data_IF_006271515387
#
_entry.id   IF_006271515387
#
_cell.length_a   1.000
_cell.length_b   1.000
_cell.length_c   1.000
_cell.angle_alpha   90.00
_cell.angle_beta   90.00
_cell.angle_gamma   90.00
#
_symmetry.space_group_name_H-M   'P 1'
#
loop_
_entity.id
_entity.type
_entity.pdbx_description
1 polymer ?
#
# COMPACT_ATOMS: atom_id res chain seq x y z
N UNK A 1 -55.99 54.29 -12.87
CA UNK A 1 -55.46 52.53 -13.05
C UNK A 1 -54.53 52.37 -12.38
N UNK A 2 -54.22 52.17 -11.27
CA UNK A 2 -52.97 51.51 -10.68
C UNK A 2 -52.93 50.35 -10.96
N UNK A 3 -51.31 49.70 -11.29
CA UNK A 3 -51.22 48.68 -11.59
C UNK A 3 -50.41 48.90 -10.17
N UNK A 4 -50.90 47.92 -9.07
CA UNK A 4 -49.85 47.26 -7.83
C UNK A 4 -49.02 46.12 -8.24
N UNK A 5 -47.53 46.54 -8.93
CA UNK A 5 -46.82 45.36 -8.85
C UNK A 5 -46.64 44.92 -7.49
N UNK A 6 -46.82 43.37 -7.33
CA UNK A 6 -46.51 42.54 -6.44
C UNK A 6 -45.12 42.25 -6.13
N UNK A 7 -44.53 42.33 -5.83
CA UNK A 7 -43.38 41.70 -5.48
C UNK A 7 -42.87 40.56 -5.12
N UNK A 8 -43.20 39.06 -6.20
CA UNK A 8 -42.76 37.89 -6.19
C UNK A 8 -41.57 37.53 -5.08
N UNK A 9 -41.62 37.00 -4.32
CA UNK A 9 -40.31 37.29 -2.87
C UNK A 9 -40.25 35.82 -3.36
N UNK A 10 -38.97 35.83 -4.05
CA UNK A 10 -37.97 34.31 -4.45
C UNK A 10 -38.31 33.43 -3.04
N UNK A 11 -38.21 32.37 -2.70
CA UNK A 11 -37.88 32.04 -1.58
C UNK A 11 -36.66 31.03 -1.70
N UNK A 12 -35.55 30.99 -1.80
CA UNK A 12 -34.35 30.79 -2.38
C UNK A 12 -34.37 29.55 -0.77
N UNK A 13 -34.39 28.57 -1.06
CA UNK A 13 -34.34 27.22 -0.06
C UNK A 13 -33.18 26.94 -0.25
N UNK A 14 -32.19 27.19 0.97
CA UNK A 14 -30.65 26.97 1.15
C UNK A 14 -31.08 25.55 1.36
N UNK A 15 -30.58 24.59 0.27
CA UNK A 15 -29.90 23.42 0.82
C UNK A 15 -28.78 23.30 1.31
N UNK A 16 -29.06 23.38 2.65
CA UNK A 16 -27.96 23.06 3.31
C UNK A 16 -27.74 21.12 3.43
N UNK A 17 -26.72 21.31 2.43
CA UNK A 17 -25.96 19.77 1.88
C UNK A 17 -25.33 19.60 3.29
N UNK A 18 -25.90 18.73 3.81
CA UNK A 18 -25.31 18.15 5.62
C UNK A 18 -23.92 17.02 4.87
N UNK A 19 -22.84 17.88 4.40
CA UNK A 19 -21.51 16.95 4.07
C UNK A 19 -21.27 16.44 5.90
N UNK A 20 -21.68 14.67 5.79
CA UNK A 20 -21.48 13.79 6.48
C UNK A 20 -19.69 13.69 6.44
N UNK A 21 -18.93 14.15 6.88
CA UNK A 21 -17.62 14.20 6.88
C UNK A 21 -17.17 12.56 7.21
N UNK A 22 -17.51 11.63 6.21
CA UNK A 22 -17.88 10.22 6.38
C UNK A 22 -16.26 10.19 6.99
N UNK A 23 -16.34 9.60 8.91
CA UNK A 23 -15.07 8.97 9.59
C UNK A 23 -14.58 7.86 8.14
N UNK A 24 -13.16 8.09 8.15
CA UNK A 24 -12.05 7.83 7.02
C UNK A 24 -12.21 6.18 7.67
N UNK A 25 -12.56 5.47 7.08
CA UNK A 25 -11.83 3.99 7.60
C UNK A 25 -10.95 3.74 7.95
N UNK A 26 -10.00 2.50 8.70
CA UNK A 26 -8.82 2.51 8.28
C UNK A 26 -8.11 1.74 6.84
N UNK A 27 -9.20 1.57 6.17
CA UNK A 27 -8.86 0.95 4.88
C UNK A 27 -8.90 1.85 4.14
N UNK A 28 -9.37 3.09 4.38
CA UNK A 28 -9.94 4.07 3.26
C UNK A 28 -8.45 5.23 3.29
N UNK A 29 -7.94 4.76 4.53
CA UNK A 29 -6.44 5.61 5.18
C UNK A 29 -5.35 4.80 4.43
N UNK A 30 -5.53 3.44 4.36
CA UNK A 30 -4.84 2.98 3.54
C UNK A 30 -4.57 2.67 2.25
N UNK A 31 -5.55 2.87 1.52
CA UNK A 31 -5.94 2.62 0.13
C UNK A 31 -5.79 4.45 -0.16
N UNK A 32 -5.70 5.42 0.22
CA UNK A 32 -5.21 6.88 -0.04
C UNK A 32 -3.42 6.35 0.00
N UNK A 33 -3.28 5.72 0.80
CA UNK A 33 -1.37 5.45 0.92
C UNK A 33 -0.68 4.63 -0.06
N UNK A 34 -1.23 3.98 -1.31
CA UNK A 34 -1.22 3.19 -2.14
C UNK A 34 -0.86 4.52 -2.73
N UNK A 35 0.53 4.97 -2.93
CA UNK A 35 1.17 5.64 -4.01
C UNK A 35 1.17 4.67 -5.44
N UNK A 36 0.98 5.47 -6.78
CA UNK A 36 1.17 4.70 -7.67
C UNK A 36 2.65 4.28 -7.95
N UNK A 37 2.71 3.10 -8.64
CA UNK A 37 3.88 2.88 -8.72
C UNK A 37 5.14 4.25 -9.96
N UNK A 38 6.36 4.04 -9.28
CA UNK A 38 6.92 3.55 -8.74
C UNK A 38 6.53 4.28 -7.10
N UNK A 39 6.56 3.14 -6.37
CA UNK A 39 6.31 4.28 -4.57
C UNK A 39 7.85 3.16 -4.21
N UNK A 40 7.42 3.65 -2.73
CA UNK A 40 9.07 3.29 -2.11
C UNK A 40 8.92 3.03 -0.51
N UNK A 41 10.14 2.67 -0.06
CA UNK A 41 10.04 2.78 1.71
C UNK A 41 11.49 1.38 2.33
N UNK A 42 10.97 1.32 3.19
CA UNK A 42 12.45 0.66 4.01
C UNK A 42 11.64 -1.13 3.63
N UNK A 43 12.34 -1.92 3.13
CA UNK A 43 12.60 -3.23 3.33
C UNK A 43 13.49 -4.01 4.64
N UNK A 44 12.89 -5.01 5.24
CA UNK A 44 13.81 -5.70 5.93
C UNK A 44 13.35 -7.40 5.09
N UNK A 45 14.01 -8.10 5.97
CA UNK A 45 14.05 -9.90 6.25
C UNK A 45 13.11 -9.71 7.07
N UNK A 46 12.34 -11.17 6.57
CA UNK A 46 11.76 -12.26 7.17
C UNK A 46 11.83 -13.45 6.66
N UNK A 47 11.67 -14.38 7.93
CA UNK A 47 11.84 -16.16 7.53
C UNK A 47 10.67 -16.70 7.68
N UNK A 48 9.57 -16.05 8.40
CA UNK A 48 8.04 -17.10 8.58
C UNK A 48 8.17 -18.29 7.30
N UNK A 49 7.57 -19.41 8.39
CA UNK A 49 7.62 -20.79 7.51
C UNK A 49 6.00 -21.05 7.08
N UNK A 50 5.15 -19.91 7.88
CA UNK A 50 3.69 -19.91 7.08
C UNK A 50 3.26 -18.47 7.25
N UNK A 51 2.92 -18.38 6.11
CA UNK A 51 1.85 -17.14 5.80
C UNK A 51 0.77 -16.98 6.70
N UNK A 52 -0.02 -16.05 6.73
CA UNK A 52 -0.92 -15.23 7.56
C UNK A 52 -1.52 -16.18 7.23
N UNK A 53 -2.19 -16.66 6.31
CA UNK A 53 -3.24 -17.44 5.25
C UNK A 53 -3.55 -18.76 5.85
N UNK A 54 -2.09 -19.27 5.85
CA UNK A 54 -1.88 -20.69 6.80
C UNK A 54 -0.90 -21.51 5.68
N UNK A 55 -0.84 -21.35 4.48
CA UNK A 55 0.29 -21.47 3.39
C UNK A 55 1.60 -21.54 3.70
N UNK A 56 2.21 -22.93 3.66
CA UNK A 56 3.49 -23.44 3.87
C UNK A 56 4.40 -22.07 3.01
N UNK A 57 5.37 -21.35 3.83
CA UNK A 57 6.51 -20.90 2.98
C UNK A 57 7.78 -21.63 2.85
N UNK A 58 8.52 -21.57 2.33
CA UNK A 58 9.93 -21.50 1.93
C UNK A 58 11.09 -20.57 2.16
N UNK A 59 10.84 -19.87 2.92
CA UNK A 59 12.03 -18.58 3.18
C UNK A 59 13.30 -18.64 2.48
N UNK A 60 14.02 -19.74 2.83
CA UNK A 60 15.08 -19.52 2.37
C UNK A 60 15.40 -20.20 1.31
N UNK A 61 14.73 -20.69 0.06
CA UNK A 61 14.02 -20.96 -0.85
C UNK A 61 13.70 -19.75 -2.13
N UNK A 62 12.69 -19.44 -2.07
CA UNK A 62 11.69 -18.68 -2.64
C UNK A 62 11.85 -17.23 -2.56
N UNK A 63 11.68 -16.77 -3.22
CA UNK A 63 11.72 -15.53 -3.68
C UNK A 63 10.29 -14.88 -3.30
N UNK A 64 9.85 -14.47 -2.40
CA UNK A 64 8.77 -13.93 -2.02
C UNK A 64 8.73 -12.96 -1.11
N UNK A 65 7.91 -12.41 -0.64
CA UNK A 65 7.82 -10.74 0.29
C UNK A 65 6.62 -10.81 0.74
N UNK A 66 6.30 -10.26 1.54
CA UNK A 66 5.45 -9.77 2.54
C UNK A 66 4.87 -8.16 2.36
N UNK A 67 3.92 -7.96 1.57
CA UNK A 67 3.59 -6.35 2.10
C UNK A 67 2.14 -6.73 2.29
N UNK A 68 1.46 -5.23 3.37
CA UNK A 68 0.52 -5.02 4.01
C UNK A 68 -0.55 -4.79 2.62
N UNK A 69 -0.30 -3.96 1.64
CA UNK A 69 -1.76 -3.78 1.09
C UNK A 69 -1.45 -4.58 -0.33
N UNK A 70 -0.48 -5.07 -1.23
CA UNK A 70 -0.73 -6.30 -2.26
C UNK A 70 -1.48 -7.08 -1.79
N UNK A 71 -1.90 -7.13 -3.42
CA UNK A 71 -2.26 -8.56 -3.06
C UNK A 71 -1.85 -9.98 -3.02
N UNK A 72 -1.96 -10.95 -2.63
CA UNK A 72 -1.48 -12.37 -2.19
C UNK A 72 -1.38 -12.76 -4.23
N UNK A 73 -0.27 -13.11 -4.35
CA UNK A 73 0.37 -13.39 -5.68
C UNK A 73 0.60 -12.10 -6.77
N UNK A 74 0.67 -10.96 -6.20
CA UNK A 74 1.11 -9.84 -6.90
C UNK A 74 2.65 -10.20 -6.39
N UNK A 75 3.17 -9.91 -8.52
CA UNK A 75 4.61 -9.77 -8.32
C UNK A 75 5.05 -8.55 -7.98
N UNK A 76 5.91 -7.71 -7.99
CA UNK A 76 6.64 -6.65 -7.13
C UNK A 76 8.21 -6.92 -7.65
N UNK A 77 8.47 -6.19 -8.76
CA UNK A 77 9.94 -5.22 -8.98
C UNK A 77 10.45 -4.37 -7.52
N UNK A 78 11.39 -5.03 -6.76
CA UNK A 78 12.39 -4.29 -5.24
C UNK A 78 13.51 -4.11 -5.90
N UNK A 79 13.66 -2.81 -5.97
CA UNK A 79 14.73 -2.44 -6.11
C UNK A 79 15.56 -1.38 -4.85
N UNK A 80 16.81 -2.02 -4.86
CA UNK A 80 17.69 -1.01 -3.35
C UNK A 80 17.77 -0.13 -4.26
N UNK A 81 17.42 1.38 -3.73
CA UNK A 81 17.60 2.52 -4.57
C UNK A 81 19.32 2.95 -4.23
N UNK A 82 19.98 2.12 -2.94
CA UNK A 82 21.07 2.74 -2.73
C UNK A 82 22.05 2.07 -4.03
N UNK A 83 22.15 0.88 -4.72
CA UNK A 83 23.10 0.06 -5.15
C UNK A 83 22.27 -0.08 -7.16
N UNK A 84 21.43 0.42 -6.79
CA UNK A 84 20.41 -0.27 -8.00
C UNK A 84 20.11 -1.69 -8.48
N UNK A 85 20.46 -2.53 -7.55
CA UNK A 85 19.81 -4.13 -7.77
C UNK A 85 18.40 -3.87 -7.64
N UNK A 86 17.78 -5.01 -8.72
CA UNK A 86 16.44 -5.43 -8.29
C UNK A 86 16.08 -7.02 -8.45
N UNK A 87 15.17 -7.35 -7.59
CA UNK A 87 14.87 -8.35 -7.78
C UNK A 87 13.16 -8.44 -8.11
N UNK A 88 12.33 -10.01 -8.49
CA UNK A 88 11.04 -9.56 -8.42
C UNK A 88 10.52 -10.86 -7.55
N UNK A 89 9.48 -10.44 -6.64
CA UNK A 89 9.31 -11.11 -5.83
C UNK A 89 7.90 -11.24 -6.30
N UNK A 90 7.10 -12.33 -5.43
CA UNK A 90 5.97 -12.77 -5.29
C UNK A 90 5.48 -12.59 -4.06
N UNK A 91 4.20 -12.18 -4.02
CA UNK A 91 3.53 -11.16 -2.54
C UNK A 91 3.04 -12.93 -2.46
N UNK A 92 3.17 -13.42 -0.83
CA UNK A 92 2.81 -14.60 -0.37
C UNK A 92 2.74 -14.62 0.77
N UNK A 93 2.50 -12.93 1.65
CA UNK A 93 2.55 -12.99 3.02
C UNK A 93 1.84 -11.38 3.31
N UNK A 94 1.35 -11.31 4.33
CA UNK A 94 0.76 -10.07 5.06
C UNK A 94 1.99 -9.61 5.83
N UNK A 95 2.55 -8.79 5.69
CA UNK A 95 3.64 -7.97 6.75
C UNK A 95 4.07 -6.67 6.06
N UNK A 96 4.89 -5.79 6.58
CA UNK A 96 5.37 -5.98 7.93
C UNK A 96 4.29 -6.07 8.76
N UNK A 97 4.86 -6.48 10.12
CA UNK A 97 4.04 -6.30 11.39
C UNK A 97 3.14 -4.81 11.56
N UNK A 98 2.08 -4.69 11.90
CA UNK A 98 1.29 -3.24 12.03
C UNK A 98 2.21 -2.28 12.55
N UNK A 99 2.80 -2.61 13.69
CA UNK A 99 3.46 -1.73 14.62
C UNK A 99 4.66 -0.83 13.64
N UNK A 100 5.60 -1.61 12.93
CA UNK A 100 6.62 -1.56 11.85
C UNK A 100 5.93 -0.75 10.63
N UNK A 101 4.63 -0.97 10.58
CA UNK A 101 4.13 -0.32 9.16
C UNK A 101 3.51 1.50 9.74
N UNK A 102 3.87 2.34 8.94
CA UNK A 102 4.80 2.92 7.36
C UNK A 102 5.91 2.61 7.31
N UNK A 103 6.90 2.40 7.91
CA UNK A 103 8.69 2.99 8.34
C UNK A 103 8.68 1.65 7.63
N UNK A 104 8.36 0.18 8.05
CA UNK A 104 8.59 -0.79 7.06
C UNK A 104 7.84 -0.92 6.10
N UNK A 105 7.80 -1.25 4.65
CA UNK A 105 6.85 -0.93 3.93
C UNK A 105 6.94 -2.50 3.40
N UNK A 106 8.03 -3.24 3.57
CA UNK A 106 8.02 -4.80 2.81
C UNK A 106 8.97 -5.53 3.53
N UNK A 107 8.49 -7.14 3.58
CA UNK A 107 9.31 -7.85 4.25
C UNK A 107 9.72 -8.85 3.18
N UNK A 108 11.16 -9.18 2.53
CA UNK A 108 12.05 -9.83 1.78
C UNK A 108 12.48 -11.03 2.68
N UNK A 109 12.37 -12.38 1.61
CA UNK A 109 12.79 -13.75 2.33
C UNK A 109 14.56 -13.27 2.20
N UNK A 110 15.48 -14.18 2.96
CA UNK A 110 17.22 -14.15 2.64
C UNK A 110 17.14 -14.13 1.07
N UNK A 111 16.95 -14.95 0.77
CA UNK A 111 17.76 -15.14 -1.25
C UNK A 111 16.67 -13.39 -1.74
N UNK A 112 15.29 -12.93 -1.59
CA UNK A 112 15.23 -11.99 -2.03
C UNK A 112 16.29 -10.57 -1.86
N UNK A 113 16.36 -10.67 -0.51
CA UNK A 113 17.27 -9.70 0.18
C UNK A 113 18.76 -9.95 -0.54
N UNK A 114 18.87 -10.91 -0.12
CA UNK A 114 20.64 -11.04 -0.76
C UNK A 114 20.47 -10.32 -2.26
N UNK A 115 19.69 -10.82 -2.91
CA UNK A 115 19.71 -10.52 -4.38
C UNK A 115 19.84 -9.27 -4.95
N UNK A 116 19.47 -8.11 -3.82
CA UNK A 116 19.27 -6.76 -3.93
C UNK A 116 20.94 -6.16 -3.05
N UNK A 117 21.12 -7.22 -2.56
CA UNK A 117 22.26 -6.61 -1.78
C UNK A 117 21.72 -5.74 -0.39
N UNK A 118 20.44 -6.22 0.13
CA UNK A 118 19.79 -5.56 1.44
C UNK A 118 20.49 -6.49 2.66
N UNK A 119 21.48 -5.61 3.12
CA UNK A 119 21.69 -6.08 4.53
C UNK A 119 21.24 -5.65 5.70
N UNK A 120 19.97 -6.52 6.79
CA UNK A 120 19.44 -6.56 7.22
C UNK A 120 18.15 -5.77 6.88
N UNK A 121 18.28 -4.06 6.63
CA UNK A 121 17.40 -3.05 6.02
C UNK A 121 17.72 -2.13 4.93
N UNK A 122 17.14 -2.41 4.10
CA UNK A 122 17.75 -0.98 3.19
C UNK A 122 16.00 -0.12 2.48
N UNK A 123 16.41 0.98 2.03
CA UNK A 123 15.57 1.93 1.42
C UNK A 123 15.63 1.26 -0.19
N UNK A 124 13.78 0.81 -0.63
CA UNK A 124 13.94 0.26 -1.74
C UNK A 124 12.37 1.35 -2.57
N UNK A 125 12.75 0.93 -3.97
CA UNK A 125 11.50 1.57 -4.70
C UNK A 125 10.93 0.25 -5.20
N UNK A 126 9.37 0.11 -5.04
CA UNK A 126 8.04 -1.11 -5.27
C UNK A 126 7.36 -0.66 -6.94
N UNK A 127 7.68 -1.60 -7.98
CA UNK A 127 6.74 -1.72 -8.72
C UNK A 127 5.95 -2.66 -8.94
N UNK A 128 4.80 -2.59 -9.15
CA UNK A 128 4.18 -3.92 -9.92
C UNK A 128 4.41 -4.13 -10.80
N UNK A 129 4.75 -5.61 -11.23
CA UNK A 129 5.30 -6.39 -12.22
C UNK A 129 3.61 -7.24 -13.31
N UNK A 130 3.96 -6.95 -14.53
CA UNK A 130 2.77 -8.20 -15.02
C UNK A 130 2.48 -9.02 -14.78
N UNK A 131 1.62 -10.12 -14.64
CA UNK A 131 1.71 -11.13 -14.49
C UNK A 131 2.17 -12.20 -15.58
#
# INVERSE_FOLDING_TARGET
MDVRIVPMLSALTLFATCLCARAETFEDLWLTRIKPPPYGGVAAEFDDTIAADGQRLHPYRDLVCAHMLEQIGQRLRVTNVANGKSVVCTVADKGPNRRFWPRREIDLTPPASKAIGCDGMCNVSLERVAP
#
